data_IF_486606851979
#
_entry.id   IF_486606851979
#
_cell.length_a   1.000
_cell.length_b   1.000
_cell.length_c   1.000
_cell.angle_alpha   90.00
_cell.angle_beta   90.00
_cell.angle_gamma   90.00
#
_symmetry.space_group_name_H-M   'P 1'
#
loop_
_entity.id
_entity.type
_entity.pdbx_description
1 polymer ?
#
# COMPACT_ATOMS: atom_id res chain seq x y z
N UNK A 1 -20.39 2.89 22.17
CA UNK A 1 -19.65 2.21 22.69
C UNK A 1 -18.48 2.08 22.32
N UNK A 2 -17.32 2.86 22.25
CA UNK A 2 -15.96 2.77 21.67
C UNK A 2 -15.59 1.79 22.57
N UNK A 3 -15.45 0.42 21.87
CA UNK A 3 -14.35 -0.64 22.94
C UNK A 3 -13.06 -0.67 22.98
N UNK A 4 -12.86 -0.55 24.47
CA UNK A 4 -11.47 0.03 24.80
C UNK A 4 -10.50 -1.10 23.91
N UNK A 5 -9.73 -0.71 23.31
CA UNK A 5 -8.41 -1.39 22.12
C UNK A 5 -7.53 -2.36 23.16
N UNK A 6 -7.70 -3.36 23.18
CA UNK A 6 -6.72 -4.13 24.31
C UNK A 6 -5.00 -3.64 23.54
N UNK A 7 -4.52 -3.22 23.85
CA UNK A 7 -3.24 -2.54 23.49
C UNK A 7 -2.55 -3.66 23.49
N UNK A 8 -1.22 -4.56 22.11
CA UNK A 8 -0.03 -5.03 22.30
C UNK A 8 0.08 -4.88 23.60
N UNK A 9 0.44 -6.05 23.91
CA UNK A 9 1.75 -6.34 25.25
C UNK A 9 2.82 -5.37 25.30
N UNK A 10 3.53 -5.12 23.84
CA UNK A 10 4.42 -4.22 23.68
C UNK A 10 4.26 -2.71 23.26
N UNK A 11 3.19 -2.65 23.99
CA UNK A 11 2.56 -1.45 23.84
C UNK A 11 2.00 -0.73 22.46
N UNK A 12 1.90 0.83 22.32
CA UNK A 12 0.91 1.19 20.95
C UNK A 12 0.67 0.65 19.86
N UNK A 13 1.65 0.12 19.33
CA UNK A 13 1.73 -0.23 17.87
C UNK A 13 1.13 -2.00 18.09
N UNK A 14 -0.19 -2.28 17.24
CA UNK A 14 -0.45 -3.49 16.98
C UNK A 14 -0.45 -3.73 15.91
N UNK A 15 0.45 -4.91 15.44
CA UNK A 15 0.57 -5.19 13.98
C UNK A 15 -0.97 -5.91 13.77
N UNK A 16 -1.61 -5.40 12.42
CA UNK A 16 -2.78 -6.46 12.32
C UNK A 16 -2.93 -7.59 11.76
N UNK A 17 -3.87 -8.15 12.71
CA UNK A 17 -4.40 -9.47 12.69
C UNK A 17 -4.85 -10.08 11.17
N UNK A 18 -4.88 -11.32 10.29
CA UNK A 18 -5.65 -11.60 9.67
C UNK A 18 -7.26 -11.72 9.88
N UNK A 19 -8.10 -11.29 8.72
CA UNK A 19 -9.43 -11.78 9.11
C UNK A 19 -9.90 -12.23 7.95
N UNK A 20 -11.30 -12.99 7.49
CA UNK A 20 -12.26 -13.14 6.98
C UNK A 20 -13.23 -12.09 6.30
N UNK A 21 -13.25 -11.16 7.37
CA UNK A 21 -14.56 -10.12 7.40
C UNK A 21 -15.13 -9.67 5.81
N UNK A 22 -15.45 -8.88 5.82
CA UNK A 22 -16.12 -8.63 4.57
C UNK A 22 -16.81 -9.35 3.65
N UNK A 23 -16.20 -11.36 3.64
CA UNK A 23 -16.93 -12.33 3.11
C UNK A 23 -16.25 -12.47 1.83
N UNK A 24 -16.52 -13.36 0.80
CA UNK A 24 -15.91 -13.69 -0.20
C UNK A 24 -16.51 -12.26 -1.02
N UNK A 25 -17.09 -11.61 -0.94
CA UNK A 25 -17.18 -10.30 -2.27
C UNK A 25 -16.29 -9.00 -1.60
N UNK A 26 -15.43 -9.51 -0.39
CA UNK A 26 -14.80 -8.13 0.15
C UNK A 26 -13.98 -7.74 -1.44
N UNK A 27 -12.86 -8.98 -2.13
CA UNK A 27 -12.33 -8.72 -3.01
C UNK A 27 -12.33 -7.84 -4.08
N UNK A 28 -13.77 -8.34 -4.83
CA UNK A 28 -14.64 -7.50 -5.76
C UNK A 28 -15.09 -6.28 -5.17
N UNK A 29 -15.40 -5.95 -4.10
CA UNK A 29 -15.82 -4.76 -3.24
C UNK A 29 -14.83 -3.89 -3.59
N UNK A 30 -13.64 -4.43 -3.67
CA UNK A 30 -12.48 -3.33 -3.80
C UNK A 30 -11.56 -2.97 -4.78
N UNK A 31 -12.08 -4.41 -5.90
CA UNK A 31 -11.53 -3.77 -7.11
C UNK A 31 -12.60 -3.17 -8.33
N UNK A 32 -13.63 -3.54 -7.48
CA UNK A 32 -14.72 -2.62 -7.79
C UNK A 32 -14.67 -0.75 -7.82
N UNK A 33 -14.14 -0.62 -6.69
CA UNK A 33 -13.82 0.86 -6.17
C UNK A 33 -12.86 1.26 -6.53
N UNK A 34 -11.57 0.49 -7.12
CA UNK A 34 -9.89 0.48 -7.49
C UNK A 34 -10.72 0.73 -8.92
N UNK A 35 -11.36 0.58 -9.41
CA UNK A 35 -12.04 0.82 -11.24
C UNK A 35 -12.91 2.33 -10.95
N UNK A 36 -13.31 2.29 -9.83
CA UNK A 36 -14.44 3.66 -9.90
C UNK A 36 -13.04 4.85 -9.98
N UNK A 37 -12.03 4.82 -9.21
CA UNK A 37 -11.16 5.57 -9.09
C UNK A 37 -10.16 5.87 -10.44
N UNK A 38 -9.94 4.87 -11.14
CA UNK A 38 -9.53 5.08 -12.38
C UNK A 38 -10.08 5.59 -13.10
N UNK A 39 -11.75 5.69 -13.50
CA UNK A 39 -12.83 6.03 -14.04
C UNK A 39 -13.23 7.65 -13.46
N UNK A 40 -12.70 7.79 -12.25
CA UNK A 40 -13.14 9.15 -11.74
C UNK A 40 -11.83 9.74 -12.28
N UNK A 41 -10.72 9.41 -12.17
CA UNK A 41 -9.45 10.10 -12.71
C UNK A 41 -9.46 10.34 -14.15
N UNK A 42 -10.08 10.11 -14.95
CA UNK A 42 -9.98 9.63 -16.57
C UNK A 42 -11.35 10.28 -17.25
N UNK A 43 -12.66 10.73 -16.46
CA UNK A 43 -14.21 10.69 -16.73
C UNK A 43 -13.95 11.92 -17.57
N UNK A 44 -14.30 12.20 -18.90
CA UNK A 44 -15.10 13.32 -19.81
C UNK A 44 -16.14 12.96 -20.05
N UNK A 45 -17.36 13.29 -19.09
CA UNK A 45 -19.00 13.23 -19.99
C UNK A 45 -19.70 13.90 -19.79
N UNK A 46 -20.60 13.97 -20.15
CA UNK A 46 -21.96 15.02 -20.39
C UNK A 46 -22.15 15.69 -18.78
N UNK A 47 -23.25 16.68 -18.19
CA UNK A 47 -23.25 17.07 -17.13
C UNK A 47 -24.47 16.19 -16.39
N UNK A 48 -25.17 15.26 -17.24
CA UNK A 48 -26.31 15.13 -16.33
C UNK A 48 -25.91 13.54 -15.65
N UNK A 49 -24.80 12.81 -17.01
CA UNK A 49 -23.42 11.77 -16.11
C UNK A 49 -23.26 11.60 -15.36
N UNK A 50 -22.43 13.12 -14.99
CA UNK A 50 -21.69 13.41 -13.81
C UNK A 50 -22.69 13.24 -12.88
N UNK A 51 -23.64 13.67 -12.89
CA UNK A 51 -24.82 14.29 -11.72
C UNK A 51 -25.00 12.80 -11.38
N UNK A 52 -25.90 11.92 -12.58
CA UNK A 52 -25.97 10.62 -11.73
C UNK A 52 -25.01 9.71 -10.66
N UNK A 53 -24.05 9.91 -11.58
CA UNK A 53 -22.31 9.21 -10.85
C UNK A 53 -22.58 9.45 -9.60
N UNK A 54 -22.71 11.16 -9.43
CA UNK A 54 -22.94 11.66 -7.84
C UNK A 54 -23.42 11.20 -7.04
N UNK A 55 -25.20 11.26 -7.47
CA UNK A 55 -26.06 10.55 -6.74
C UNK A 55 -25.97 9.29 -6.27
N UNK A 56 -25.09 8.53 -7.33
CA UNK A 56 -25.10 7.50 -7.28
C UNK A 56 -24.56 6.66 -5.85
N UNK A 57 -22.79 7.29 -6.05
CA UNK A 57 -21.59 7.56 -4.93
C UNK A 57 -22.33 8.06 -3.64
N UNK A 58 -23.26 8.86 -3.48
CA UNK A 58 -23.68 9.57 -2.40
C UNK A 58 -24.40 8.35 -1.78
N UNK A 59 -25.12 7.84 -2.11
CA UNK A 59 -26.34 6.39 -2.03
C UNK A 59 -25.32 5.38 -2.01
N UNK A 60 -24.44 5.15 -2.13
CA UNK A 60 -23.26 4.21 -1.71
C UNK A 60 -22.92 4.24 -0.55
N UNK A 61 -22.29 5.57 -0.15
CA UNK A 61 -21.42 5.99 0.96
C UNK A 61 -22.53 6.32 2.11
N UNK A 62 -23.99 6.72 1.74
CA UNK A 62 -25.15 6.33 3.00
C UNK A 62 -24.71 5.05 3.70
N UNK A 63 -25.22 4.00 2.42
CA UNK A 63 -25.24 2.48 2.76
C UNK A 63 -23.80 2.53 3.43
N UNK A 64 -22.72 2.64 3.18
CA UNK A 64 -21.89 1.79 3.87
C UNK A 64 -21.43 2.61 5.31
N UNK A 65 -21.59 4.21 5.47
CA UNK A 65 -21.42 4.93 6.62
C UNK A 65 -22.02 4.40 7.88
N UNK A 66 -22.96 3.83 8.19
CA UNK A 66 -23.32 2.79 9.38
C UNK A 66 -22.33 1.64 9.71
N UNK A 67 -21.33 1.00 8.80
CA UNK A 67 -20.36 -0.03 9.18
C UNK A 67 -19.29 0.98 9.08
N UNK A 68 -18.83 2.03 9.67
CA UNK A 68 -17.47 2.50 9.57
C UNK A 68 -17.18 1.73 11.27
N UNK A 69 -15.98 1.74 11.07
CA UNK A 69 -15.17 0.80 11.80
C UNK A 69 -13.89 1.41 12.03
N UNK A 70 -13.30 0.86 13.34
CA UNK A 70 -12.09 1.44 13.81
C UNK A 70 -11.24 1.00 12.72
N UNK A 71 -9.99 0.90 13.18
CA UNK A 71 -8.43 0.88 11.90
C UNK A 71 -8.34 -0.97 12.41
N UNK A 72 -8.84 -1.04 13.93
CA UNK A 72 -8.07 -2.42 14.27
C UNK A 72 -9.89 -3.33 13.84
N UNK A 73 -10.49 -2.90 13.60
CA UNK A 73 -11.33 -3.67 13.06
C UNK A 73 -11.99 -3.84 11.85
N UNK A 74 -11.77 -3.01 11.03
CA UNK A 74 -11.74 -2.71 9.44
C UNK A 74 -10.96 -4.10 8.72
N UNK A 75 -11.40 -4.23 7.76
CA UNK A 75 -10.95 -5.37 7.31
C UNK A 75 -9.69 -5.44 6.20
N UNK A 76 -9.91 -3.68 5.58
CA UNK A 76 -8.34 -2.98 5.09
C UNK A 76 -7.14 -3.39 5.67
N UNK A 77 -5.92 -3.82 4.73
CA UNK A 77 -4.59 -3.60 5.37
C UNK A 77 -5.08 -5.59 6.26
N UNK A 78 -5.49 -6.40 6.24
CA UNK A 78 -5.78 -7.41 6.95
C UNK A 78 -6.54 -8.69 6.11
N UNK A 79 -6.86 -8.73 5.03
CA UNK A 79 -7.25 -9.54 4.18
C UNK A 79 -6.28 -10.10 3.53
N UNK A 80 -5.26 -11.35 3.84
CA UNK A 80 -4.30 -11.70 3.86
C UNK A 80 -4.16 -12.59 2.35
N UNK A 81 -5.51 -12.86 1.93
CA UNK A 81 -5.83 -13.41 0.71
C UNK A 81 -5.92 -12.77 -0.72
N UNK A 82 -5.79 -11.41 -0.45
CA UNK A 82 -6.54 -10.23 -1.39
C UNK A 82 -4.68 -9.45 -1.61
N UNK A 83 -4.67 -9.11 -2.99
CA UNK A 83 -3.33 -7.97 -2.83
C UNK A 83 -3.20 -7.04 -1.82
N UNK A 84 -2.47 -6.53 -1.47
CA UNK A 84 -1.66 -5.75 -0.53
C UNK A 84 -2.86 -5.63 0.46
N UNK A 85 -3.28 -7.03 0.92
CA UNK A 85 -3.92 -7.35 1.84
C UNK A 85 -5.53 -6.38 2.42
N UNK A 86 -6.37 -5.94 1.29
CA UNK A 86 -7.54 -5.57 0.63
C UNK A 86 -6.96 -3.77 0.91
N UNK A 87 -6.04 -3.24 1.06
CA UNK A 87 -5.67 -1.81 1.48
C UNK A 87 -6.07 -1.14 -0.25
N UNK A 88 -6.79 -0.49 0.38
CA UNK A 88 -7.23 0.56 -1.07
C UNK A 88 -5.86 1.71 -1.14
N UNK A 89 -5.70 2.37 -0.41
CA UNK A 89 -4.26 2.93 -0.60
C UNK A 89 -3.50 2.97 -1.42
N UNK A 90 -2.69 1.86 -1.13
CA UNK A 90 -2.03 1.01 -1.24
C UNK A 90 -1.61 0.76 -2.69
N UNK A 91 -0.50 0.99 -3.69
CA UNK A 91 -0.52 0.60 -5.05
C UNK A 91 -0.14 -1.26 -5.13
N UNK A 92 -1.09 -1.85 -5.94
CA UNK A 92 -1.00 -3.31 -5.83
C UNK A 92 0.17 -4.06 -6.54
N UNK A 93 0.46 -4.63 -5.15
CA UNK A 93 2.00 -5.57 -5.55
C UNK A 93 1.25 -6.98 -5.22
N UNK A 94 2.60 -7.95 -5.86
CA UNK A 94 2.89 -9.09 -5.73
C UNK A 94 4.09 -8.95 -4.79
N UNK A 95 4.07 -10.00 -4.21
CA UNK A 95 5.60 -10.24 -3.41
C UNK A 95 6.38 -11.48 -2.80
N UNK A 96 7.65 -12.01 -3.05
CA UNK A 96 8.36 -13.02 -2.14
C UNK A 96 9.77 -12.93 -2.38
N UNK A 97 10.13 -13.30 -0.86
CA UNK A 97 11.56 -13.70 -0.41
C UNK A 97 12.85 -14.43 -1.05
N UNK A 98 13.35 -14.29 -1.53
CA UNK A 98 14.34 -15.01 -2.39
C UNK A 98 15.18 -15.54 -1.37
N UNK A 99 16.07 -16.81 -2.09
CA UNK A 99 16.52 -17.58 -1.51
C UNK A 99 17.95 -17.05 -1.07
N UNK A 100 18.34 -15.53 -1.23
CA UNK A 100 19.80 -14.34 -1.35
C UNK A 100 19.22 -13.23 -0.23
N UNK A 101 17.71 -13.56 0.46
CA UNK A 101 17.22 -12.87 1.53
C UNK A 101 16.85 -11.36 0.83
N UNK A 102 16.56 -11.26 0.30
CA UNK A 102 15.92 -10.16 -1.11
C UNK A 102 14.23 -10.59 -0.60
N UNK A 103 13.69 -9.47 -1.11
CA UNK A 103 12.10 -8.91 -1.73
C UNK A 103 11.98 -8.82 -3.06
N UNK A 104 11.84 -9.62 -3.94
CA UNK A 104 11.28 -9.25 -5.41
C UNK A 104 9.80 -9.26 -5.53
N UNK A 105 9.18 -8.90 -6.33
CA UNK A 105 7.56 -9.20 -6.81
C UNK A 105 7.81 -7.71 -7.82
N UNK A 106 6.76 -7.55 -7.99
CA UNK A 106 5.67 -6.60 -9.26
C UNK A 106 4.88 -5.32 -8.23
N UNK A 107 5.05 -4.60 -8.98
CA UNK A 107 3.94 -3.59 -8.53
C UNK A 107 3.35 -2.93 -10.25
N UNK A 108 2.19 -2.43 -9.99
CA UNK A 108 1.07 -2.37 -11.38
C UNK A 108 0.54 -0.63 -11.16
N UNK A 109 1.11 -0.12 -11.56
CA UNK A 109 -0.19 1.07 -11.39
C UNK A 109 -1.05 1.82 -12.59
N UNK A 110 -2.35 2.16 -12.09
CA UNK A 110 -3.42 2.30 -12.50
C UNK A 110 -3.66 3.60 -12.90
N UNK A 111 -4.62 4.23 -13.91
CA UNK A 111 -4.82 5.43 -14.06
C UNK A 111 -4.70 6.46 -13.14
N UNK A 112 -5.63 6.12 -11.78
CA UNK A 112 -6.20 6.54 -10.28
C UNK A 112 -4.32 7.42 -10.29
N UNK A 113 -3.16 6.62 -10.19
CA UNK A 113 -1.51 6.79 -10.06
C UNK A 113 -1.33 7.97 -11.34
N UNK A 114 -2.03 8.73 -12.00
CA UNK A 114 -1.37 9.12 -13.19
C UNK A 114 -0.68 10.30 -12.47
N UNK A 115 0.38 11.10 -12.86
CA UNK A 115 0.75 12.24 -12.62
C UNK A 115 0.61 13.18 -13.63
N UNK A 116 1.32 13.58 -14.69
CA UNK A 116 1.45 14.43 -15.68
C UNK A 116 2.20 13.61 -16.97
N UNK A 117 1.69 13.91 -18.35
CA UNK A 117 2.38 13.39 -19.09
C UNK A 117 2.54 11.98 -19.41
N UNK A 118 1.50 10.96 -19.19
CA UNK A 118 1.43 9.46 -19.06
C UNK A 118 2.50 9.10 -18.16
N UNK A 119 3.21 9.65 -17.36
CA UNK A 119 3.98 9.42 -16.25
C UNK A 119 3.39 9.10 -14.58
N UNK A 120 3.66 8.28 -13.75
CA UNK A 120 3.21 7.70 -12.25
C UNK A 120 3.60 9.27 -11.65
N UNK A 121 2.56 9.45 -10.74
CA UNK A 121 3.22 10.60 -9.89
C UNK A 121 4.12 10.30 -8.96
N UNK A 122 4.72 10.94 -8.50
CA UNK A 122 5.65 10.78 -7.47
C UNK A 122 5.54 10.22 -6.10
N UNK A 123 4.32 10.66 -5.80
CA UNK A 123 3.83 10.67 -4.05
C UNK A 123 3.17 9.18 -4.36
N UNK A 124 2.69 8.52 -5.60
CA UNK A 124 2.47 7.31 -5.70
C UNK A 124 3.29 6.21 -5.69
N UNK A 125 4.68 6.79 -6.30
CA UNK A 125 6.38 5.91 -6.25
C UNK A 125 6.45 6.09 -4.05
N UNK A 126 6.25 7.03 -4.17
CA UNK A 126 6.06 7.42 -2.80
C UNK A 126 5.40 5.90 -1.90
N UNK A 127 4.34 6.35 -2.18
CA UNK A 127 3.27 5.17 -1.61
C UNK A 127 3.90 3.21 -1.73
N UNK A 128 4.58 3.24 -3.27
CA UNK A 128 4.82 2.01 -3.07
C UNK A 128 6.49 1.70 -2.65
N UNK A 129 7.13 2.36 -2.67
CA UNK A 129 8.82 2.73 -1.63
C UNK A 129 8.45 1.93 -0.57
N UNK A 130 7.06 3.04 0.27
CA UNK A 130 7.31 2.92 2.04
C UNK A 130 6.59 1.68 2.14
N UNK A 131 5.68 1.02 1.46
CA UNK A 131 5.10 -0.45 1.47
C UNK A 131 6.39 -1.48 1.35
N UNK A 132 6.77 -1.28 -0.05
CA UNK A 132 7.96 -2.29 -0.26
C UNK A 132 9.19 -2.58 0.93
N UNK A 133 9.80 -1.32 1.02
CA UNK A 133 10.44 -1.45 1.95
C UNK A 133 10.47 -1.22 3.18
N UNK A 134 9.15 -1.49 3.65
CA UNK A 134 8.41 -1.45 4.81
C UNK A 134 8.68 -3.28 5.24
N UNK A 135 7.48 -4.29 3.86
CA UNK A 135 7.40 -5.30 4.55
C UNK A 135 8.81 -5.96 4.12
N UNK A 136 9.84 -5.39 3.64
CA UNK A 136 11.24 -5.35 3.20
C UNK A 136 11.89 -6.02 4.35
N UNK A 137 11.88 -4.60 5.76
CA UNK A 137 12.10 -4.73 6.88
C UNK A 137 11.75 -5.44 7.41
N UNK A 138 10.62 -5.82 7.58
CA UNK A 138 9.47 -7.12 8.48
C UNK A 138 9.81 -8.48 8.18
N UNK A 139 9.69 -8.44 7.00
CA UNK A 139 10.14 -9.80 6.27
C UNK A 139 11.25 -10.41 6.93
N UNK A 140 12.58 -9.15 6.62
CA UNK A 140 13.47 -10.20 6.69
C UNK A 140 14.27 -9.65 8.45
N UNK A 141 13.45 -9.48 8.67
CA UNK A 141 14.14 -9.04 10.40
C UNK A 141 13.04 -9.71 11.08
N UNK A 142 11.86 -10.27 11.20
CA UNK A 142 10.95 -11.56 11.20
C UNK A 142 10.44 -10.22 12.66
N UNK A 143 10.12 -8.77 12.22
CA UNK A 143 9.89 -8.04 13.49
C UNK A 143 8.71 -6.89 12.47
N UNK A 144 7.26 -7.05 12.84
CA UNK A 144 6.43 -5.82 12.18
C UNK A 144 6.62 -4.26 12.76
N UNK A 145 7.28 -4.44 13.91
CA UNK A 145 6.87 -3.41 15.04
C UNK A 145 7.88 -2.63 15.07
N UNK A 146 7.74 -1.16 13.95
CA UNK A 146 8.64 -0.70 12.88
C UNK A 146 8.06 0.85 12.61
N UNK A 147 8.56 2.13 12.64
CA UNK A 147 7.97 3.21 12.04
C UNK A 147 9.19 3.04 10.78
N UNK A 148 8.74 4.06 10.08
CA UNK A 148 9.43 4.72 8.43
C UNK A 148 10.17 6.11 9.22
N UNK A 149 11.04 6.35 9.07
CA UNK A 149 11.91 7.29 9.95
C UNK A 149 12.82 8.45 8.77
N UNK A 150 13.12 8.18 8.18
CA UNK A 150 13.06 8.72 6.04
C UNK A 150 12.59 7.74 5.37
N UNK A 151 12.11 7.79 4.03
CA UNK A 151 12.10 7.87 2.92
C UNK A 151 12.82 8.66 1.92
N UNK A 152 13.69 8.30 1.44
CA UNK A 152 14.43 9.06 0.10
C UNK A 152 14.47 8.38 -1.25
N UNK A 153 13.81 9.26 -2.47
CA UNK A 153 13.49 7.79 -3.78
C UNK A 153 14.28 9.02 -4.66
N UNK A 154 14.97 8.50 -5.66
CA UNK A 154 15.42 9.37 -6.90
C UNK A 154 15.08 8.47 -8.05
N UNK A 155 14.58 9.15 -8.73
CA UNK A 155 13.78 9.48 -10.07
C UNK A 155 14.61 9.66 -10.88
N UNK A 156 14.87 8.64 -11.93
CA UNK A 156 15.97 8.16 -13.14
C UNK A 156 15.05 8.52 -14.19
N UNK A 157 13.92 7.26 -14.67
CA UNK A 157 13.19 7.43 -15.89
C UNK A 157 11.82 7.85 -15.69
N UNK A 158 11.48 7.59 -16.55
CA UNK A 158 9.43 8.30 -16.35
C UNK A 158 8.74 6.97 -16.05
N UNK A 159 7.89 6.74 -14.77
CA UNK A 159 7.32 5.42 -14.68
C UNK A 159 6.07 5.03 -15.82
N UNK A 160 6.26 4.23 -16.10
CA UNK A 160 4.61 3.94 -17.13
C UNK A 160 3.63 3.22 -16.28
N UNK A 161 1.99 3.85 -16.17
CA UNK A 161 0.99 3.36 -16.10
C UNK A 161 0.77 2.33 -17.02
N UNK A 162 -0.48 1.42 -15.63
CA UNK A 162 -1.03 -0.07 -16.83
C UNK A 162 -0.11 -1.27 -17.30
N UNK A 163 0.86 -1.03 -16.72
CA UNK A 163 2.11 -2.03 -17.07
C UNK A 163 2.51 -2.36 -15.86
N UNK A 164 2.85 -4.10 -15.54
CA UNK A 164 3.45 -4.14 -14.59
C UNK A 164 5.14 -4.19 -14.47
N UNK A 165 5.38 -3.61 -13.61
CA UNK A 165 7.02 -3.32 -13.12
C UNK A 165 7.30 -4.34 -11.86
N UNK A 166 9.08 -4.31 -12.08
CA UNK A 166 9.35 -5.64 -11.32
C UNK A 166 10.00 -4.65 -10.71
N UNK A 167 10.04 -4.60 -9.26
CA UNK A 167 10.94 -4.35 -8.05
C UNK A 167 11.74 -5.35 -6.95
N UNK A 168 12.91 -4.90 -6.36
CA UNK A 168 13.75 -5.69 -5.12
C UNK A 168 14.20 -5.07 -4.91
N UNK A 169 14.29 -5.31 -3.35
CA UNK A 169 14.52 -4.54 -2.02
C UNK A 169 14.93 -5.34 -1.17
N UNK A 170 16.42 -4.94 -0.25
CA UNK A 170 16.77 -5.79 0.58
C UNK A 170 17.43 -4.70 1.48
N UNK A 171 17.86 -5.51 2.88
CA UNK A 171 18.63 -4.43 3.95
C UNK A 171 20.06 -4.33 3.81
N UNK A 172 20.32 -3.31 3.64
CA UNK A 172 21.83 -2.65 3.31
C UNK A 172 22.97 -3.05 4.25
N UNK A 173 21.87 -2.66 6.09
CA UNK A 173 22.39 -2.76 7.22
C UNK A 173 21.42 -2.65 7.94
N UNK A 174 21.82 -2.88 9.84
CA UNK A 174 20.84 -2.99 10.91
C UNK A 174 22.09 -2.45 11.87
N UNK A 175 21.47 -1.84 12.72
CA UNK A 175 22.63 -1.02 13.51
C UNK A 175 21.64 -0.72 14.43
N UNK A 176 21.31 -1.65 15.90
CA UNK A 176 20.68 -2.00 17.17
C UNK A 176 19.14 -1.74 16.43
N UNK A 177 18.38 -0.87 16.73
CA UNK A 177 17.28 -0.72 16.33
C UNK A 177 17.07 -0.17 15.22
N UNK A 178 17.91 0.21 13.91
CA UNK A 178 18.09 0.97 12.98
C UNK A 178 18.23 0.11 12.03
N UNK A 179 17.24 -0.10 11.19
CA UNK A 179 17.01 -0.54 9.54
C UNK A 179 17.19 0.24 8.48
N UNK A 180 18.46 0.16 8.06
CA UNK A 180 18.65 0.42 6.66
C UNK A 180 18.39 -0.15 5.06
N UNK A 181 17.13 0.34 4.63
CA UNK A 181 16.66 -0.81 3.29
C UNK A 181 16.65 -0.16 2.03
N UNK A 182 17.00 -0.72 0.97
CA UNK A 182 17.37 -0.20 -0.22
C UNK A 182 16.36 -1.05 -1.29
N UNK A 183 15.83 -0.17 -2.16
CA UNK A 183 14.99 -0.92 -3.51
C UNK A 183 14.87 -0.01 -4.61
N UNK A 184 14.58 -0.71 -5.72
CA UNK A 184 14.71 -0.38 -6.99
C UNK A 184 13.17 -0.68 -7.78
N UNK A 185 12.80 -0.50 -8.40
CA UNK A 185 11.98 -0.26 -9.50
C UNK A 185 12.02 -0.39 -11.21
N UNK A 186 12.05 -1.32 -11.65
CA UNK A 186 12.69 -1.61 -13.31
C UNK A 186 11.28 -1.81 -14.09
N UNK A 187 11.31 -1.46 -15.34
CA UNK A 187 10.93 -1.95 -16.43
C UNK A 187 12.08 -2.78 -17.19
N UNK A 188 12.44 -4.13 -17.40
CA UNK A 188 13.21 -5.28 -17.89
C UNK A 188 14.29 -4.62 -17.21
N UNK A 189 15.25 -3.95 -17.74
CA UNK A 189 16.59 -3.68 -17.48
C UNK A 189 16.93 -2.23 -17.18
N UNK A 190 15.57 -1.50 -17.64
CA UNK A 190 15.35 -0.01 -17.35
C UNK A 190 15.56 0.21 -15.88
N UNK A 191 16.37 1.07 -15.12
CA UNK A 191 16.35 1.51 -13.85
C UNK A 191 15.00 2.55 -13.88
N UNK A 192 13.91 2.23 -13.55
CA UNK A 192 13.02 3.56 -13.45
C UNK A 192 12.92 4.47 -12.16
N UNK A 193 12.91 3.53 -11.03
CA UNK A 193 12.85 4.50 -9.55
C UNK A 193 13.87 3.57 -8.85
N UNK A 194 14.79 4.42 -8.08
CA UNK A 194 15.67 3.90 -6.44
C UNK A 194 15.29 4.28 -5.41
N UNK A 195 15.10 3.66 -4.25
CA UNK A 195 14.39 4.02 -2.84
C UNK A 195 15.74 3.73 -2.12
N UNK A 196 15.80 4.90 -0.74
CA UNK A 196 16.47 4.12 0.42
C UNK A 196 15.73 4.67 1.48
N UNK A 197 15.59 4.10 2.75
CA UNK A 197 14.94 4.21 3.74
C UNK A 197 15.47 3.61 4.99
N UNK A 198 15.27 4.47 6.32
CA UNK A 198 15.54 4.33 7.79
C UNK A 198 14.45 3.97 7.88
N UNK A 199 13.88 2.78 8.74
CA UNK A 199 12.82 2.09 9.59
C UNK A 199 13.85 1.92 11.12
N UNK A 200 12.91 2.35 12.05
CA UNK A 200 13.41 1.75 13.62
C UNK A 200 12.19 1.25 14.01
N UNK A 201 13.07 0.12 14.89
CA UNK A 201 12.39 -0.90 15.88
C UNK A 201 11.52 -0.26 16.89
N UNK A 202 10.32 -0.39 17.34
CA UNK A 202 9.59 0.66 18.46
C UNK A 202 10.07 -0.03 19.79
N UNK A 203 10.28 0.56 20.54
CA UNK A 203 10.63 -0.16 22.24
C UNK A 203 8.92 0.12 22.61
N UNK A 204 9.04 -1.07 23.82
CA UNK A 204 8.04 -1.47 24.16
C UNK A 204 7.47 0.34 24.99
N UNK A 205 5.92 -0.21 24.28
CA UNK A 205 5.33 0.94 25.02
C UNK A 205 5.38 2.13 24.02
N UNK A 206 5.71 2.56 22.79
CA UNK A 206 5.73 3.33 21.42
C UNK A 206 4.85 2.62 20.65
N UNK A 207 3.96 3.89 20.28
CA UNK A 207 3.00 3.58 18.70
C UNK A 207 3.46 3.05 17.79
#
# INVERSE_FOLDING_TARGET
MVGEHQQHPGGGFNPPEPTAKGGPDYGRFIDAVRKLQDHARAVDAPDEVITEAADTLEKLSALLSPYDADEWASPSGRRMDLPVRGNILTVPIGSRKTEDGRIEGWARFARFHLGRNGAVHGGSLGMLFDTVLGLTASVLTGSPRQRTAYLKINYRNIVPIEKELQFDAGIDRAEGRKIFVSGRLTDGDTLLTEADALFVKLKPGQP
#
